data_IF_471390147524
#
_entry.id   IF_471390147524
#
_cell.length_a   1.000
_cell.length_b   1.000
_cell.length_c   1.000
_cell.angle_alpha   90.00
_cell.angle_beta   90.00
_cell.angle_gamma   90.00
#
_symmetry.space_group_name_H-M   'P 1'
#
loop_
_entity.id
_entity.type
_entity.pdbx_description
1 polymer ?
#
# COMPACT_ATOMS: atom_id res chain seq x y z
N UNK A 1 39.29 -30.10 62.03
CA UNK A 1 39.79 -28.57 61.43
C UNK A 1 38.68 -28.25 60.36
N UNK A 2 37.84 -27.55 60.78
CA UNK A 2 36.92 -26.83 60.51
C UNK A 2 37.23 -25.72 59.06
N UNK A 3 36.78 -25.34 57.98
CA UNK A 3 36.85 -24.48 57.29
C UNK A 3 35.24 -24.41 55.93
N UNK A 4 34.99 -23.19 55.81
CA UNK A 4 33.93 -22.97 55.81
C UNK A 4 33.39 -22.23 54.30
N UNK A 5 32.57 -21.73 54.41
CA UNK A 5 31.62 -20.87 53.47
C UNK A 5 31.73 -20.91 51.68
N UNK A 6 30.37 -20.84 51.08
CA UNK A 6 29.88 -19.38 50.71
C UNK A 6 28.16 -19.63 50.67
N UNK A 7 27.09 -18.08 50.44
CA UNK A 7 26.43 -18.41 50.28
C UNK A 7 25.55 -18.06 48.86
N UNK A 8 24.78 -18.53 48.50
CA UNK A 8 24.23 -18.20 47.05
C UNK A 8 22.75 -17.53 47.16
N UNK A 9 23.32 -16.35 46.89
CA UNK A 9 22.80 -14.91 45.93
C UNK A 9 21.29 -15.37 45.81
N UNK A 10 20.35 -14.47 46.53
CA UNK A 10 19.35 -13.39 45.93
C UNK A 10 19.13 -13.44 44.79
N UNK A 11 17.48 -14.15 44.74
CA UNK A 11 16.89 -14.06 43.29
C UNK A 11 16.76 -12.59 43.43
N UNK A 12 17.06 -12.15 42.07
CA UNK A 12 16.68 -10.46 41.21
C UNK A 12 15.55 -11.03 40.44
N UNK A 13 14.28 -10.37 40.90
CA UNK A 13 13.13 -10.57 40.11
C UNK A 13 13.04 -9.88 38.74
N UNK A 14 13.22 -11.03 37.83
CA UNK A 14 12.93 -9.77 35.94
C UNK A 14 11.37 -9.29 36.08
N UNK A 15 11.84 -8.09 35.62
CA UNK A 15 10.60 -7.58 35.63
C UNK A 15 10.70 -7.70 33.71
N UNK A 16 10.06 -8.26 33.15
CA UNK A 16 9.32 -8.42 31.75
C UNK A 16 9.11 -7.47 31.21
N UNK A 17 9.11 -6.36 31.24
CA UNK A 17 8.33 -4.72 30.25
C UNK A 17 8.09 -5.62 29.20
N UNK A 18 6.73 -5.84 28.91
CA UNK A 18 6.73 -5.87 27.25
C UNK A 18 5.98 -4.45 26.72
N UNK A 19 6.88 -3.69 26.01
CA UNK A 19 7.03 -2.88 25.40
C UNK A 19 6.10 -2.94 23.96
N UNK A 20 4.64 -2.52 24.40
CA UNK A 20 3.48 -2.88 23.48
C UNK A 20 3.73 -1.56 22.52
N UNK A 21 4.30 -1.48 21.35
CA UNK A 21 4.45 -0.34 20.54
C UNK A 21 3.19 -0.41 19.59
N UNK A 22 2.88 0.85 19.44
CA UNK A 22 1.65 1.00 18.45
C UNK A 22 1.60 -0.40 17.00
N UNK A 23 0.84 -1.36 16.90
CA UNK A 23 1.00 -2.21 16.25
C UNK A 23 0.18 -1.84 14.92
N UNK A 24 0.95 -1.16 13.75
CA UNK A 24 0.46 -0.99 13.09
C UNK A 24 0.37 -1.72 11.85
N UNK A 25 -1.20 -1.52 12.17
CA UNK A 25 -1.81 -2.58 10.76
C UNK A 25 -0.99 -2.29 9.16
N UNK A 26 -0.20 -3.70 9.01
CA UNK A 26 0.64 -3.66 7.58
C UNK A 26 -0.37 -4.40 6.87
N UNK A 27 -0.60 -3.04 6.04
CA UNK A 27 -1.74 -3.50 5.02
C UNK A 27 -0.97 -3.78 3.36
N UNK A 28 -1.04 -5.62 3.00
CA UNK A 28 -0.81 -5.55 1.76
C UNK A 28 -1.91 -5.97 1.04
N UNK A 29 -1.52 -6.14 -0.47
CA UNK A 29 -2.38 -6.33 -1.65
C UNK A 29 -3.19 -7.33 -0.91
N UNK A 30 -4.64 -7.17 -1.85
CA UNK A 30 -5.47 -8.31 -1.90
C UNK A 30 -4.83 -9.31 -2.98
N UNK A 31 -5.22 -10.44 -3.23
CA UNK A 31 -5.47 -11.58 -4.05
C UNK A 31 -6.42 -10.52 -5.35
N UNK A 32 -5.71 -10.54 -6.18
CA UNK A 32 -6.76 -9.76 -7.75
C UNK A 32 -8.32 -10.77 -7.55
N UNK A 33 -9.43 -10.37 -7.78
CA UNK A 33 -10.62 -11.24 -7.97
C UNK A 33 -10.69 -11.42 -9.18
N UNK A 34 -11.12 -12.63 -9.57
CA UNK A 34 -11.07 -12.59 -11.04
C UNK A 34 -11.39 -12.15 -11.82
N UNK A 35 -13.09 -11.55 -11.35
CA UNK A 35 -14.04 -10.57 -12.50
C UNK A 35 -12.58 -9.23 -13.15
N UNK A 36 -12.01 -8.95 -11.63
CA UNK A 36 -10.80 -7.72 -12.13
C UNK A 36 -9.97 -8.27 -13.18
N UNK A 37 -9.19 -9.79 -12.81
CA UNK A 37 -8.46 -10.03 -13.69
C UNK A 37 -8.37 -9.98 -14.99
N UNK A 38 -9.89 -10.80 -15.13
CA UNK A 38 -10.54 -10.70 -16.67
C UNK A 38 -10.30 -9.73 -17.41
N UNK A 39 -11.21 -8.71 -16.45
CA UNK A 39 -11.13 -7.28 -16.95
C UNK A 39 -9.93 -6.11 -16.64
N UNK A 40 -8.78 -6.63 -16.15
CA UNK A 40 -7.88 -6.35 -16.20
C UNK A 40 -7.38 -6.26 -17.70
N UNK A 41 -6.88 -7.76 -18.09
CA UNK A 41 -6.27 -8.40 -19.11
C UNK A 41 -6.80 -7.74 -20.15
N UNK A 42 -8.28 -7.71 -20.31
CA UNK A 42 -8.70 -7.04 -21.56
C UNK A 42 -8.61 -5.58 -21.80
N UNK A 43 -8.45 -4.70 -20.48
CA UNK A 43 -8.39 -3.15 -21.11
C UNK A 43 -6.88 -2.49 -20.46
N UNK A 44 -6.31 -3.25 -19.22
CA UNK A 44 -5.46 -2.51 -18.93
C UNK A 44 -4.26 -2.88 -19.88
N UNK A 45 -3.33 -2.06 -20.18
CA UNK A 45 -2.18 -2.65 -21.19
C UNK A 45 -0.95 -3.08 -20.61
N UNK A 46 -0.29 -3.88 -21.33
CA UNK A 46 0.93 -4.37 -20.37
C UNK A 46 1.34 -5.16 -19.05
N UNK A 47 1.86 -6.10 -18.67
CA UNK A 47 1.90 -6.80 -17.40
C UNK A 47 1.99 -5.86 -16.22
N UNK A 48 2.84 -6.81 -15.25
CA UNK A 48 3.31 -6.37 -14.18
C UNK A 48 2.65 -5.77 -12.86
N UNK A 49 1.35 -5.34 -13.18
CA UNK A 49 0.00 -5.14 -12.64
C UNK A 49 0.09 -6.03 -10.99
N UNK A 50 -0.53 -4.52 -10.00
CA UNK A 50 -0.51 -5.39 -8.84
C UNK A 50 -1.51 -4.76 -8.49
N UNK A 51 -2.52 -5.65 -8.23
CA UNK A 51 -4.24 -5.23 -7.70
C UNK A 51 -3.84 -4.32 -6.15
N UNK A 52 -4.63 -3.20 -6.29
CA UNK A 52 -4.40 -2.41 -5.01
C UNK A 52 -5.87 -2.77 -4.66
N UNK A 53 -7.13 -2.08 -5.47
CA UNK A 53 -8.47 -2.58 -4.39
C UNK A 53 -9.33 -2.43 -5.36
N UNK A 54 -10.59 -2.42 -5.44
CA UNK A 54 -11.76 -2.46 -6.10
C UNK A 54 -13.18 -2.03 -5.56
N UNK A 55 -13.97 -1.21 -5.75
CA UNK A 55 -15.20 -0.62 -5.35
C UNK A 55 -16.32 -1.37 -6.20
N UNK A 56 -17.18 -2.20 -5.57
CA UNK A 56 -18.20 -2.56 -6.39
C UNK A 56 -19.13 -2.04 -5.89
N UNK A 57 -19.96 -1.05 -6.37
CA UNK A 57 -21.49 -0.81 -5.80
C UNK A 57 -22.14 -0.77 -7.20
N UNK A 58 -23.62 -0.74 -6.72
CA UNK A 58 -24.98 0.27 -7.71
C UNK A 58 -24.54 1.59 -8.87
N UNK A 59 -23.47 2.17 -8.27
CA UNK A 59 -23.48 3.40 -8.54
C UNK A 59 -22.22 3.57 -9.52
N UNK A 60 -21.22 2.64 -8.97
CA UNK A 60 -19.66 2.73 -9.43
C UNK A 60 -18.75 1.58 -9.06
N UNK A 61 -18.65 0.79 -10.60
CA UNK A 61 -17.76 -0.38 -10.32
C UNK A 61 -15.79 0.60 -10.32
N UNK A 62 -15.24 0.05 -9.82
CA UNK A 62 -13.85 0.47 -10.33
C UNK A 62 -12.94 -0.22 -9.46
N UNK A 63 -11.52 -0.32 -10.06
CA UNK A 63 -10.24 -1.03 -9.71
C UNK A 63 -9.40 -0.37 -9.79
N UNK A 64 -8.11 -0.03 -9.24
CA UNK A 64 -7.03 0.66 -8.94
C UNK A 64 -6.00 -0.81 -8.73
N UNK A 65 -5.12 -0.37 -10.16
CA UNK A 65 -3.83 -1.23 -10.13
C UNK A 65 -2.16 -0.41 -9.94
N UNK A 66 -1.35 -0.55 -9.43
CA UNK A 66 0.07 -0.19 -9.94
C UNK A 66 0.75 -1.23 -10.34
N UNK A 67 1.62 -0.43 -10.96
CA UNK A 67 3.43 -1.24 -11.28
C UNK A 67 4.41 -0.83 -11.95
N UNK A 68 5.48 -1.23 -12.13
CA UNK A 68 6.64 -0.51 -12.07
C UNK A 68 7.08 -0.01 -11.53
N UNK A 69 7.11 0.02 -9.62
CA UNK A 69 7.89 0.81 -8.90
C UNK A 69 9.60 1.18 -8.90
N UNK A 70 9.53 2.71 -8.81
CA UNK A 70 10.95 3.21 -8.75
C UNK A 70 11.24 3.93 -7.50
N UNK A 71 12.14 3.98 -7.15
CA UNK A 71 12.34 4.51 -6.19
C UNK A 71 13.34 6.05 -6.67
N UNK A 72 12.56 6.91 -6.66
CA UNK A 72 12.70 8.44 -6.74
C UNK A 72 13.22 9.45 -5.42
N UNK A 73 14.00 10.20 -4.68
CA UNK A 73 14.11 11.38 -4.14
C UNK A 73 13.56 10.76 -3.02
N UNK A 74 13.23 10.26 -2.45
CA UNK A 74 12.20 9.56 -1.18
C UNK A 74 10.90 9.52 -1.25
N UNK A 75 10.96 9.10 -3.05
CA UNK A 75 9.36 9.09 -3.22
C UNK A 75 9.64 7.89 -4.10
N UNK A 76 8.30 6.81 -4.22
CA UNK A 76 8.72 5.79 -5.11
C UNK A 76 7.45 5.69 -6.00
N UNK A 77 7.84 5.90 -7.57
CA UNK A 77 7.17 6.35 -8.71
C UNK A 77 6.94 5.53 -8.87
N UNK A 78 5.14 5.24 -9.41
CA UNK A 78 4.20 4.07 -10.13
C UNK A 78 3.42 4.39 -11.30
N UNK A 79 3.50 3.49 -12.29
CA UNK A 79 1.93 3.90 -13.05
C UNK A 79 1.03 3.03 -12.05
N UNK A 80 0.04 3.85 -12.05
CA UNK A 80 -1.40 3.48 -12.10
C UNK A 80 -2.48 3.20 -12.84
N UNK A 81 -3.24 1.96 -12.50
CA UNK A 81 -4.24 1.40 -13.93
C UNK A 81 -5.17 1.83 -12.88
N UNK A 82 -6.40 2.67 -13.69
CA UNK A 82 -7.45 2.85 -13.40
C UNK A 82 -8.81 1.71 -14.10
N UNK A 83 -9.25 1.27 -13.94
CA UNK A 83 -10.72 0.69 -14.53
C UNK A 83 -11.80 1.27 -14.15
N UNK A 84 -12.89 2.31 -14.65
CA UNK A 84 -14.09 2.54 -14.00
C UNK A 84 -14.99 2.48 -15.09
N UNK A 85 -16.51 1.75 -14.48
CA UNK A 85 -17.85 1.78 -15.03
C UNK A 85 -18.71 2.57 -13.88
N UNK A 86 -19.54 3.53 -14.66
CA UNK A 86 -20.61 3.94 -13.81
C UNK A 86 -22.19 3.23 -14.15
N UNK A 87 -22.69 3.72 -13.38
CA UNK A 87 -23.90 3.44 -13.67
C UNK A 87 -24.69 4.26 -14.65
N UNK A 88 -25.46 2.85 -15.21
CA UNK A 88 -25.94 3.21 -16.74
C UNK A 88 -24.94 3.28 -17.83
N UNK A 89 -23.88 3.27 -17.43
CA UNK A 89 -22.86 3.13 -18.90
C UNK A 89 -22.49 1.40 -18.49
N UNK A 90 -22.50 0.97 -19.72
CA UNK A 90 -22.09 -0.55 -20.64
C UNK A 90 -20.66 -0.42 -20.14
N UNK A 91 -20.46 0.63 -20.67
CA UNK A 91 -19.11 0.32 -21.45
C UNK A 91 -17.87 1.37 -20.26
N UNK A 92 -16.90 0.54 -20.38
CA UNK A 92 -15.65 0.54 -18.90
C UNK A 92 -14.74 1.86 -19.30
N UNK A 93 -14.48 2.20 -18.88
CA UNK A 93 -13.09 3.43 -19.24
C UNK A 93 -12.07 2.94 -18.40
N UNK A 94 -10.81 3.26 -19.39
CA UNK A 94 -9.46 2.77 -18.73
C UNK A 94 -8.69 4.09 -18.76
N UNK A 95 -7.71 4.02 -17.47
CA UNK A 95 -6.32 5.31 -17.31
C UNK A 95 -5.55 4.32 -17.19
N UNK A 96 -3.93 5.32 -17.31
CA UNK A 96 -2.85 4.74 -17.38
C UNK A 96 -2.72 6.22 -16.43
N UNK A 97 -2.16 6.16 -15.17
CA UNK A 97 -1.77 7.44 -14.77
C UNK A 97 -0.30 7.48 -14.25
N UNK A 98 0.69 8.49 -14.36
CA UNK A 98 1.98 8.47 -13.63
C UNK A 98 1.43 9.28 -12.04
N UNK A 99 2.01 8.37 -11.44
CA UNK A 99 1.94 8.48 -9.47
C UNK A 99 3.00 8.12 -9.08
N UNK A 100 2.64 9.24 -8.02
CA UNK A 100 4.11 8.83 -6.75
C UNK A 100 3.47 8.35 -5.60
N UNK A 101 4.36 7.84 -4.29
CA UNK A 101 3.39 7.64 -3.08
C UNK A 101 5.18 8.62 -2.81
N UNK A 102 4.53 9.51 -2.22
CA UNK A 102 5.84 10.93 -1.29
C UNK A 102 5.74 9.78 0.30
N UNK A 103 6.96 9.38 0.44
CA UNK A 103 7.37 8.43 1.60
C UNK A 103 7.38 9.46 2.95
N UNK A 104 7.70 10.60 2.59
CA UNK A 104 7.82 11.67 3.90
C UNK A 104 6.67 12.10 3.80
N UNK A 105 5.30 12.42 2.94
CA UNK A 105 4.01 13.12 3.03
C UNK A 105 3.00 11.70 3.62
N UNK A 106 3.18 10.76 3.32
CA UNK A 106 2.25 9.51 3.51
C UNK A 106 1.30 9.69 2.62
N UNK A 107 1.35 10.41 1.30
CA UNK A 107 0.79 10.59 0.53
C UNK A 107 0.78 9.92 -0.82
N UNK A 108 -0.09 9.93 -1.53
CA UNK A 108 -0.10 9.94 -3.03
C UNK A 108 -0.74 11.09 -4.10
N UNK A 109 0.66 11.25 -4.77
CA UNK A 109 0.44 12.34 -6.19
C UNK A 109 0.59 11.60 -7.22
N UNK A 110 -0.38 12.37 -8.18
CA UNK A 110 -0.24 12.50 -9.24
C UNK A 110 0.04 13.54 -10.24
N UNK A 111 0.88 12.61 -11.56
CA UNK A 111 1.63 13.89 -12.25
C UNK A 111 0.74 14.07 -12.85
N UNK A 112 0.81 15.90 -13.34
CA UNK A 112 -0.09 16.58 -13.67
C UNK A 112 0.33 16.75 -15.47
N UNK A 113 -0.34 17.09 -16.35
CA UNK A 113 -0.06 17.63 -17.86
C UNK A 113 1.31 18.35 -17.99
N UNK A 114 1.66 19.60 -16.83
CA UNK A 114 2.47 20.40 -16.59
C UNK A 114 4.05 19.66 -15.92
N UNK A 115 3.92 18.73 -15.90
CA UNK A 115 5.06 17.78 -15.32
C UNK A 115 5.32 18.38 -13.69
N UNK A 116 3.69 18.77 -12.81
CA UNK A 116 3.49 19.12 -11.36
C UNK A 116 2.90 17.96 -10.84
N UNK A 117 2.98 17.76 -9.68
CA UNK A 117 3.07 17.05 -8.63
C UNK A 117 1.94 17.57 -7.92
N UNK A 118 0.27 16.81 -7.91
CA UNK A 118 -0.63 17.34 -7.20
C UNK A 118 -1.18 16.19 -6.35
N UNK A 119 -1.60 15.96 -4.92
CA UNK A 119 -1.92 15.41 -3.90
C UNK A 119 -3.39 14.91 -4.85
N UNK A 120 -3.36 13.52 -4.82
CA UNK A 120 -4.54 12.24 -5.30
C UNK A 120 -5.17 12.35 -4.68
N UNK A 121 -6.63 12.40 -4.30
CA UNK A 121 -7.42 12.11 -3.35
C UNK A 121 -7.44 10.81 -3.28
N UNK A 122 -6.98 10.65 -1.83
CA UNK A 122 -7.16 9.11 -1.46
C UNK A 122 -8.38 9.17 -0.34
N UNK A 123 -8.82 7.37 -0.46
CA UNK A 123 -10.15 7.04 0.40
C UNK A 123 -9.24 7.02 1.48
N UNK A 124 -10.37 6.41 3.13
CA UNK A 124 -10.11 5.69 3.75
C UNK A 124 -8.93 4.15 3.66
N UNK A 125 -7.99 4.64 4.75
CA UNK A 125 -6.56 3.23 4.07
C UNK A 125 -5.54 3.77 3.31
N UNK A 126 -6.01 4.87 2.63
CA UNK A 126 -4.96 5.64 1.49
C UNK A 126 -3.41 5.77 2.40
N UNK A 127 -2.88 5.99 3.62
CA UNK A 127 -1.42 6.34 4.40
C UNK A 127 -0.87 4.71 4.25
N UNK A 128 -2.03 3.56 4.78
CA UNK A 128 -1.12 2.15 5.11
C UNK A 128 -0.83 1.83 3.48
N UNK A 129 -1.55 1.91 2.40
CA UNK A 129 -1.32 1.75 0.80
C UNK A 129 0.19 2.61 0.61
N UNK A 130 0.18 3.76 0.88
CA UNK A 130 1.15 4.61 0.28
C UNK A 130 2.62 4.15 1.58
N UNK A 131 2.42 3.32 2.67
CA UNK A 131 3.30 3.28 3.57
C UNK A 131 4.29 1.55 3.00
N UNK A 132 2.92 1.32 2.57
CA UNK A 132 3.41 -0.33 1.76
C UNK A 132 4.19 -0.12 -0.05
N UNK A 133 3.56 1.02 -0.59
CA UNK A 133 4.12 1.16 -2.05
C UNK A 133 5.87 1.68 -1.66
N UNK A 134 5.81 2.66 -0.51
CA UNK A 134 7.37 3.04 0.27
C UNK A 134 8.45 2.00 0.45
N UNK A 135 7.44 0.95 0.60
CA UNK A 135 8.68 -0.20 0.79
C UNK A 135 9.01 -1.18 -0.74
N UNK A 136 8.30 -0.82 -1.83
CA UNK A 136 8.52 -1.77 -2.60
C UNK A 136 10.19 -1.18 -3.53
N UNK A 137 11.05 -0.56 -2.74
CA UNK A 137 11.78 0.10 -2.91
C UNK A 137 13.16 -0.67 -3.87
#
# INVERSE_FOLDING_TARGET
MASPALPFNVALASLLSLIAGPVQAEWQPMQEPAVWQSRRGDLLPGDGWIFMEALDTPALKAAEYIRAPQSVDGSVEVEAGLLIQRAGQDRWTQQVLPMRANCAKGQLEQRQTDGAWTVYPGRDGTVVKVRWICRLR
#
